data_IF_817283801816
#
_entry.id   IF_817283801816
#
_cell.length_a   1.000
_cell.length_b   1.000
_cell.length_c   1.000
_cell.angle_alpha   90.00
_cell.angle_beta   90.00
_cell.angle_gamma   90.00
#
_symmetry.space_group_name_H-M   'P 1'
#
loop_
_entity.id
_entity.type
_entity.pdbx_description
1 polymer ?
#
# COMPACT_ATOMS: atom_id res chain seq x y z
N UNK A 1 13.46 34.57 3.53
CA UNK A 1 13.46 33.44 3.93
C UNK A 1 13.55 32.38 3.40
N UNK A 2 14.26 31.77 2.56
CA UNK A 2 13.67 30.87 1.56
C UNK A 2 13.80 29.38 2.20
N UNK A 3 13.01 28.85 2.73
CA UNK A 3 12.59 27.54 2.95
C UNK A 3 13.46 26.99 2.13
N UNK A 4 14.90 25.97 2.34
CA UNK A 4 15.48 25.53 1.70
C UNK A 4 14.65 23.87 2.40
N UNK A 5 13.87 23.33 1.23
CA UNK A 5 13.16 22.13 1.33
C UNK A 5 14.31 21.54 0.89
N UNK A 6 15.15 20.84 1.48
CA UNK A 6 16.18 19.66 1.49
C UNK A 6 15.76 18.50 0.92
N UNK A 7 15.17 17.62 -0.50
CA UNK A 7 14.75 16.76 -0.88
C UNK A 7 16.09 15.95 -0.20
N UNK A 8 15.46 15.38 0.84
CA UNK A 8 16.35 14.15 1.27
C UNK A 8 15.24 13.41 1.18
N UNK A 9 15.88 12.64 0.32
CA UNK A 9 14.78 11.36 -0.42
C UNK A 9 14.69 10.23 0.69
N UNK A 10 15.21 10.00 1.84
CA UNK A 10 15.26 9.49 2.97
C UNK A 10 15.62 9.87 3.96
N UNK A 11 14.59 10.36 4.94
CA UNK A 11 14.78 10.39 6.75
C UNK A 11 14.11 9.90 7.37
N UNK A 12 15.09 9.49 8.33
CA UNK A 12 14.48 8.85 9.75
C UNK A 12 14.34 10.04 11.02
N UNK A 13 12.86 9.62 11.69
CA UNK A 13 12.26 10.43 12.75
C UNK A 13 12.80 10.19 13.86
N UNK A 14 12.92 10.68 14.97
CA UNK A 14 13.33 10.60 16.18
C UNK A 14 12.45 9.25 16.99
N UNK A 15 11.68 8.78 16.54
CA UNK A 15 10.75 7.29 16.18
C UNK A 15 11.11 6.10 16.00
N UNK A 16 12.08 6.29 15.46
CA UNK A 16 12.89 5.17 14.44
C UNK A 16 12.25 4.89 13.21
N UNK A 17 11.17 5.68 12.40
CA UNK A 17 10.61 5.19 11.27
C UNK A 17 11.72 6.21 10.43
N UNK A 18 11.85 4.95 9.30
CA UNK A 18 12.04 5.80 8.05
C UNK A 18 10.84 6.50 6.86
N UNK A 19 11.14 7.44 6.18
CA UNK A 19 10.29 8.09 5.49
C UNK A 19 11.18 7.89 4.16
N UNK A 20 10.13 8.00 3.07
CA UNK A 20 10.71 7.89 1.64
C UNK A 20 9.75 9.36 0.61
N UNK A 21 10.50 10.25 0.78
CA UNK A 21 9.60 11.40 0.23
C UNK A 21 8.45 11.81 1.08
N UNK A 22 8.25 11.77 2.48
CA UNK A 22 7.24 12.09 3.38
C UNK A 22 6.19 10.76 3.41
N UNK A 23 6.65 9.99 2.97
CA UNK A 23 5.75 8.46 3.01
C UNK A 23 6.61 7.67 3.89
N UNK A 24 5.86 6.63 4.60
CA UNK A 24 6.42 5.62 5.22
C UNK A 24 6.77 4.68 4.74
N UNK A 25 7.95 4.13 5.43
CA UNK A 25 8.89 3.16 4.45
C UNK A 25 8.45 1.59 5.10
N UNK A 26 7.85 0.99 4.80
CA UNK A 26 7.19 -0.46 4.83
C UNK A 26 8.74 -1.31 5.05
N UNK A 27 9.01 -1.95 5.70
CA UNK A 27 9.94 -3.21 5.70
C UNK A 27 9.27 -4.08 5.52
N UNK A 28 9.85 -5.22 5.07
CA UNK A 28 9.66 -6.57 4.92
C UNK A 28 9.49 -7.53 5.76
N UNK A 29 8.95 -7.51 6.67
CA UNK A 29 8.92 -8.18 8.41
C UNK A 29 7.79 -8.56 8.44
N UNK A 30 7.72 -9.88 9.41
CA UNK A 30 6.33 -10.07 9.75
C UNK A 30 4.93 -10.16 9.17
N UNK A 31 5.04 -9.80 8.22
CA UNK A 31 3.79 -10.37 7.49
C UNK A 31 3.15 -8.48 7.38
N UNK A 32 3.68 -7.58 7.46
CA UNK A 32 3.61 -5.97 7.71
C UNK A 32 2.82 -5.40 6.62
N UNK A 33 3.48 -5.98 5.32
CA UNK A 33 2.62 -5.33 4.21
C UNK A 33 1.55 -5.67 4.23
N UNK A 34 1.27 -7.31 4.45
CA UNK A 34 0.21 -7.91 4.09
C UNK A 34 -1.12 -7.38 5.35
N UNK A 35 -0.90 -7.27 6.04
CA UNK A 35 -1.64 -6.31 7.31
C UNK A 35 -1.82 -5.20 6.78
N UNK A 36 -1.70 -4.03 6.01
CA UNK A 36 -1.06 -2.85 5.47
C UNK A 36 -2.48 -3.04 4.12
N UNK A 37 -2.19 -4.09 3.61
CA UNK A 37 -2.97 -4.43 2.39
C UNK A 37 -4.35 -5.36 2.64
N UNK A 38 -4.24 -5.61 3.35
CA UNK A 38 -5.59 -6.37 4.04
C UNK A 38 -6.71 -5.36 5.11
N UNK A 39 -6.04 -4.28 5.85
CA UNK A 39 -6.64 -2.84 6.44
C UNK A 39 -6.89 -1.86 5.23
N UNK A 40 -6.42 -1.72 4.36
CA UNK A 40 -6.63 -0.92 2.92
C UNK A 40 -7.93 -1.66 2.28
N UNK A 41 -8.04 -3.23 2.16
CA UNK A 41 -8.52 -3.35 1.60
C UNK A 41 -10.26 -3.91 2.23
N UNK A 42 -10.43 -4.00 3.95
CA UNK A 42 -11.53 -3.78 4.45
C UNK A 42 -12.16 -2.80 4.60
N UNK A 43 -10.82 -1.12 4.66
CA UNK A 43 -11.42 -0.10 5.23
C UNK A 43 -12.28 0.09 3.64
N UNK A 44 -11.67 -0.31 2.44
CA UNK A 44 -12.52 -0.60 1.06
C UNK A 44 -14.20 -0.14 0.84
N UNK A 45 -14.69 -0.74 1.91
CA UNK A 45 -16.18 -1.26 1.93
C UNK A 45 -16.67 -1.82 0.51
N UNK A 46 -15.70 -2.47 -0.13
CA UNK A 46 -16.15 -2.72 -1.86
C UNK A 46 -16.55 -3.71 -1.91
N UNK A 47 -17.52 -4.40 -2.37
CA UNK A 47 -18.22 -5.55 -3.29
C UNK A 47 -17.12 -5.75 -4.26
N UNK A 48 -16.26 -5.01 -4.63
CA UNK A 48 -15.09 -5.09 -5.29
C UNK A 48 -13.95 -4.30 -4.84
N UNK A 49 -13.00 -3.62 -4.36
CA UNK A 49 -12.29 -2.74 -4.12
C UNK A 49 -11.34 -3.21 -5.63
N UNK A 50 -11.07 -1.76 -6.39
CA UNK A 50 -9.84 -2.06 -7.43
C UNK A 50 -8.62 -1.60 -7.11
N UNK A 51 -8.37 -2.43 -7.77
CA UNK A 51 -5.99 -2.43 -7.38
C UNK A 51 -6.07 -1.28 -7.67
N UNK A 52 -6.39 -0.12 -8.42
CA UNK A 52 -6.01 1.49 -8.51
C UNK A 52 -6.40 2.21 -7.15
N UNK A 53 -7.89 2.16 -7.08
CA UNK A 53 -8.15 2.51 -5.64
C UNK A 53 -7.11 2.19 -4.52
N UNK A 54 -6.98 1.37 -3.96
CA UNK A 54 -5.96 0.76 -3.28
C UNK A 54 -4.54 0.80 -3.26
N UNK A 55 -3.78 1.12 -4.28
CA UNK A 55 -2.92 1.52 -4.66
C UNK A 55 -2.69 3.07 -4.83
N UNK A 56 -3.96 3.90 -4.59
CA UNK A 56 -3.79 5.22 -5.09
C UNK A 56 -3.40 5.51 -3.40
N UNK A 57 -4.17 4.75 -2.58
CA UNK A 57 -4.47 5.63 -0.79
C UNK A 57 -3.54 5.04 -0.50
N UNK A 58 -2.77 3.66 -0.64
CA UNK A 58 -1.79 3.18 0.02
C UNK A 58 -0.48 4.02 -0.64
N UNK A 59 -0.14 4.80 -1.69
CA UNK A 59 0.84 5.06 -1.93
C UNK A 59 0.95 6.98 -1.50
N UNK A 60 0.29 7.43 -0.86
CA UNK A 60 -0.19 8.54 -0.39
C UNK A 60 0.93 8.67 0.80
N UNK A 61 0.53 7.18 1.74
CA UNK A 61 1.04 7.42 3.39
C UNK A 61 2.22 6.41 3.21
N UNK A 62 2.13 5.07 2.31
CA UNK A 62 3.14 4.52 2.62
C UNK A 62 4.21 4.39 1.13
N UNK A 63 5.32 3.44 1.58
CA UNK A 63 6.54 3.48 0.31
C UNK A 63 7.44 2.07 0.85
N UNK A 64 7.48 1.34 -0.54
CA UNK A 64 7.82 0.12 -0.04
C UNK A 64 7.88 -0.38 -1.67
N UNK A 65 9.11 -0.83 -2.05
CA UNK A 65 9.71 -1.11 -3.04
C UNK A 65 8.57 -2.79 -3.53
N UNK A 66 8.07 -2.74 -4.78
CA UNK A 66 7.13 -3.61 -4.97
C UNK A 66 5.81 -3.41 -4.64
N UNK A 67 5.46 -2.15 -3.97
CA UNK A 67 3.84 -2.03 -3.34
C UNK A 67 2.44 -2.11 -4.77
N UNK A 68 3.01 -2.29 -6.14
CA UNK A 68 1.99 -2.43 -7.23
C UNK A 68 1.70 -3.82 -6.92
N UNK A 69 2.62 -4.95 -7.55
CA UNK A 69 3.05 -5.96 -7.14
C UNK A 69 2.77 -6.89 -6.55
N UNK A 70 2.52 -6.35 -4.74
CA UNK A 70 2.07 -7.11 -3.33
C UNK A 70 0.43 -6.79 -3.70
N UNK A 71 -0.19 -5.49 -3.96
CA UNK A 71 -1.27 -5.27 -4.12
C UNK A 71 -2.15 -6.22 -4.81
N UNK A 72 -1.28 -6.52 -6.21
CA UNK A 72 -2.23 -7.26 -7.17
C UNK A 72 -1.99 -8.62 -7.28
N UNK A 73 -1.10 -9.17 -6.39
CA UNK A 73 -1.22 -10.85 -5.56
C UNK A 73 -2.22 -10.79 -4.39
N UNK A 74 -1.88 -9.60 -3.63
CA UNK A 74 -3.16 -9.77 -2.65
C UNK A 74 -4.31 -10.29 -3.17
N UNK A 75 -4.77 -9.08 -4.12
CA UNK A 75 -6.34 -9.09 -5.40
C UNK A 75 -6.35 -10.37 -6.03
N UNK A 76 -5.31 -11.05 -6.56
CA UNK A 76 -5.30 -12.42 -6.95
C UNK A 76 -6.22 -13.22 -5.90
N UNK A 77 -5.49 -13.04 -4.82
CA UNK A 77 -5.53 -14.43 -3.69
C UNK A 77 -6.92 -14.41 -3.34
N UNK A 78 -7.76 -12.98 -3.24
CA UNK A 78 -8.64 -12.56 -2.62
C UNK A 78 -10.15 -13.58 -3.76
N UNK A 79 -10.89 -14.69 -2.35
CA UNK A 79 -11.63 -15.16 -3.06
C UNK A 79 -13.14 -14.94 -3.35
N UNK A 80 -13.33 -13.84 -3.31
CA UNK A 80 -14.20 -13.37 -3.70
C UNK A 80 -14.29 -12.50 -5.21
N UNK A 81 -12.97 -11.76 -5.62
CA UNK A 81 -12.74 -11.64 -7.05
C UNK A 81 -12.35 -12.85 -7.83
N UNK A 82 -12.23 -14.06 -7.05
CA UNK A 82 -12.60 -15.45 -8.15
C UNK A 82 -13.26 -15.36 -8.70
N UNK A 83 -14.82 -15.44 -7.28
CA UNK A 83 -16.03 -16.32 -7.71
C UNK A 83 -16.88 -15.49 -9.08
N UNK A 84 -16.57 -14.01 -8.88
CA UNK A 84 -17.16 -12.84 -9.77
C UNK A 84 -16.43 -13.33 -11.50
N UNK A 85 -15.63 -13.98 -11.55
CA UNK A 85 -15.22 -14.25 -12.75
C UNK A 85 -15.58 -15.43 -13.46
N UNK A 86 -16.39 -16.60 -12.16
CA UNK A 86 -17.13 -17.83 -12.76
C UNK A 86 -18.30 -17.55 -13.32
N UNK A 87 -19.02 -16.23 -12.66
CA UNK A 87 -20.16 -16.07 -12.64
C UNK A 87 -20.76 -15.61 -13.90
N UNK A 88 -19.54 -14.73 -14.62
CA UNK A 88 -20.19 -14.21 -16.02
C UNK A 88 -19.63 -15.18 -17.06
N UNK A 89 -19.52 -16.33 -17.24
CA UNK A 89 -19.30 -17.39 -18.08
C UNK A 89 -20.57 -17.90 -18.67
#
# INVERSE_FOLDING_TARGET
MVLKKSFEAFSQEGDGVFRYQGRLCVPNIDDLREQILLEAYSSLNCIHPEAIKMYRDLREVYWWNGIKQDIAEFLAKCPNCQLVKVEHQ
#
